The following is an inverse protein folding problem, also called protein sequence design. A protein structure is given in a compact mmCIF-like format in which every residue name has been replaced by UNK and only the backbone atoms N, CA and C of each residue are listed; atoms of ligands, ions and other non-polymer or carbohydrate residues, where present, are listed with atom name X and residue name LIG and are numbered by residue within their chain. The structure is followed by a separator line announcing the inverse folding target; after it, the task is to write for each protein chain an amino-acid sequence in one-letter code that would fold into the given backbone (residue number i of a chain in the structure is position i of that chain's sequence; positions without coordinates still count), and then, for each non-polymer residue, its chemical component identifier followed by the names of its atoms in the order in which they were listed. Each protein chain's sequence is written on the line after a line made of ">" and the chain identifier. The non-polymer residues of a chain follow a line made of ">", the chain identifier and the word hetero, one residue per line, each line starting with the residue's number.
data_IF_424315798507
#
_entry.id   IF_424315798507
#
_cell.length_a   1.000
_cell.length_b   1.000
_cell.length_c   1.000
_cell.angle_alpha   90.00
_cell.angle_beta   90.00
_cell.angle_gamma   90.00
#
_symmetry.space_group_name_H-M   'P 1'
#
loop_
_entity.id
_entity.type
_entity.pdbx_description
1 polymer ?
#
# COMPACT_ATOMS: atom_id res chain seq x y z
N UNK A 1 1.34 -5.40 6.43
CA UNK A 1 1.81 -4.46 5.63
C UNK A 1 0.97 -3.42 4.95
N UNK A 2 0.51 -2.32 4.93
CA UNK A 2 -0.10 -1.59 4.20
C UNK A 2 0.26 -1.99 2.50
N UNK A 3 -1.18 -2.26 1.87
CA UNK A 3 -0.93 -2.18 0.41
C UNK A 3 -1.99 -1.07 -0.14
N UNK A 4 -2.20 -1.56 -1.57
CA UNK A 4 -2.54 -0.21 -2.33
C UNK A 4 -3.97 0.30 -1.64
N UNK A 5 -5.08 -0.13 -1.10
CA UNK A 5 -6.42 0.03 -0.71
C UNK A 5 -5.76 0.91 0.55
N UNK A 6 -4.97 0.21 1.60
CA UNK A 6 -5.11 0.83 3.08
C UNK A 6 -4.34 2.16 2.81
N UNK A 7 -3.13 2.26 2.14
CA UNK A 7 -2.58 3.68 1.82
C UNK A 7 -3.46 4.72 0.88
N UNK A 8 -4.35 4.25 0.37
CA UNK A 8 -5.20 4.98 -0.52
C UNK A 8 -6.49 5.43 0.20
N UNK A 9 -6.39 4.93 0.95
CA UNK A 9 -7.25 5.42 2.62
C UNK A 9 -6.47 6.18 3.38
N UNK A 10 -5.30 6.46 3.86
CA UNK A 10 -4.76 7.20 4.61
C UNK A 10 -4.64 8.73 4.27
N UNK A 11 -4.14 8.09 2.56
CA UNK A 11 -4.41 9.45 1.30
C UNK A 11 -5.46 10.22 1.07
N UNK A 12 -6.90 9.35 1.31
CA UNK A 12 -8.08 10.18 1.19
C UNK A 12 -8.26 10.94 2.36
N UNK A 13 -7.87 10.53 3.46
CA UNK A 13 -8.35 10.61 4.98
C UNK A 13 -7.62 11.82 5.36
N UNK A 14 -6.41 11.88 5.01
CA UNK A 14 -5.46 12.81 5.14
C UNK A 14 -5.34 13.81 4.24
N UNK A 15 -5.61 14.06 2.98
CA UNK A 15 -5.87 14.84 1.54
C UNK A 15 -6.69 16.44 2.51
N UNK A 16 -8.00 16.18 2.77
CA UNK A 16 -9.07 17.50 2.99
C UNK A 16 -8.71 17.90 4.43
N UNK A 17 -7.34 17.31 5.11
CA UNK A 17 -7.29 17.96 6.34
C UNK A 17 -5.55 18.32 6.88
N UNK A 18 -4.97 18.00 5.96
CA UNK A 18 -3.49 18.34 5.16
C UNK A 18 -3.15 19.20 4.41
N UNK A 19 -3.96 20.00 3.63
CA UNK A 19 -3.96 20.52 2.34
C UNK A 19 -4.32 21.84 2.42
N UNK A 20 -3.25 22.90 2.64
CA UNK A 20 -3.02 24.11 3.49
C UNK A 20 -2.85 24.52 4.28
N UNK A 21 -2.19 23.26 5.33
CA UNK A 21 -1.54 23.41 6.16
C UNK A 21 0.19 23.44 6.11
N UNK A 22 0.09 24.40 7.15
CA UNK A 22 1.73 24.78 7.15
C UNK A 22 2.78 24.05 7.93
N UNK A 23 3.46 23.41 7.83
CA UNK A 23 4.88 22.89 8.45
C UNK A 23 5.64 23.77 9.30
N UNK A 24 5.04 23.77 10.82
CA UNK A 24 5.59 24.97 11.26
C UNK A 24 7.15 24.66 12.46
N UNK A 25 7.02 23.64 12.68
CA UNK A 25 8.18 22.49 12.96
C UNK A 25 8.06 21.18 12.97
N UNK A 26 9.31 20.50 13.26
CA UNK A 26 9.74 19.08 12.83
C UNK A 26 10.15 18.44 14.23
N UNK A 27 9.66 17.37 15.06
CA UNK A 27 10.13 17.00 15.87
C UNK A 27 10.63 15.64 15.18
N UNK A 28 11.77 15.16 15.54
CA UNK A 28 12.44 13.68 14.92
C UNK A 28 13.33 13.30 16.08
N UNK A 29 12.89 12.02 17.02
CA UNK A 29 13.16 11.16 17.79
C UNK A 29 13.76 9.92 17.12
N UNK A 30 13.75 9.56 15.85
CA UNK A 30 14.35 8.45 15.39
C UNK A 30 14.65 8.74 13.93
N UNK A 31 16.01 9.60 13.74
CA UNK A 31 16.92 9.95 12.12
C UNK A 31 16.64 8.83 11.29
N UNK A 32 16.81 7.77 11.70
CA UNK A 32 17.04 6.45 10.68
C UNK A 32 16.00 6.17 9.84
N UNK A 33 14.71 6.68 10.44
CA UNK A 33 13.56 6.35 9.64
C UNK A 33 13.56 7.64 8.41
N UNK A 34 14.29 8.62 8.25
CA UNK A 34 14.69 9.51 6.84
C UNK A 34 15.77 8.82 6.29
N UNK A 35 15.69 8.84 5.29
CA UNK A 35 16.88 7.90 4.31
C UNK A 35 17.74 8.76 3.10
N UNK A 36 17.41 9.97 3.21
CA UNK A 36 18.08 10.69 1.97
C UNK A 36 18.59 11.96 2.56
N UNK A 37 18.22 12.08 3.19
CA UNK A 37 18.93 13.66 4.64
C UNK A 37 19.15 13.30 6.05
N UNK A 38 20.14 14.77 6.43
CA UNK A 38 20.24 14.78 7.74
C UNK A 38 18.88 15.11 8.03
N UNK A 39 19.17 14.99 9.54
CA UNK A 39 17.47 15.31 10.18
C UNK A 39 17.81 17.23 9.81
N UNK A 40 18.76 17.80 10.09
CA UNK A 40 18.48 19.27 9.43
C UNK A 40 18.69 19.48 8.57
N UNK A 41 18.82 19.14 7.88
CA UNK A 41 18.56 19.17 6.27
C UNK A 41 16.83 18.62 5.76
N UNK A 42 16.50 17.54 6.57
CA UNK A 42 14.95 17.54 6.25
C UNK A 42 14.60 18.39 7.19
N UNK A 43 14.59 18.98 8.56
CA UNK A 43 13.56 19.65 8.90
C UNK A 43 13.87 21.26 7.85
N UNK A 44 15.10 21.38 7.79
CA UNK A 44 15.31 22.92 6.79
C UNK A 44 14.48 23.20 5.62
N UNK A 45 14.28 21.55 4.58
CA UNK A 45 13.44 21.54 3.39
C UNK A 45 11.68 21.43 3.47
N UNK A 46 11.72 21.41 4.86
CA UNK A 46 10.10 21.21 5.11
C UNK A 46 9.39 22.07 5.74
N UNK A 47 10.17 22.69 6.93
CA UNK A 47 9.59 23.84 7.93
C UNK A 47 9.52 24.89 7.18
N UNK A 48 7.77 25.51 6.97
CA UNK A 48 7.92 26.69 6.67
C UNK A 48 7.31 26.61 5.16
N UNK A 49 7.17 25.41 4.48
CA UNK A 49 6.27 24.85 3.41
C UNK A 49 4.58 24.52 4.03
N UNK A 50 3.76 24.54 2.87
CA UNK A 50 2.97 24.22 3.02
C UNK A 50 2.38 22.88 2.14
N UNK A 51 1.83 22.17 2.76
CA UNK A 51 1.01 20.90 2.18
C UNK A 51 0.06 21.72 1.12
N UNK A 52 0.36 21.23 -0.09
CA UNK A 52 -0.60 21.48 -1.67
C UNK A 52 -1.29 20.43 -2.02
N UNK A 53 -0.56 19.09 -1.80
CA UNK A 53 -1.59 17.91 -1.92
C UNK A 53 -1.11 16.54 -1.16
N UNK A 54 -1.99 15.29 -1.40
CA UNK A 54 -1.65 14.53 -0.57
C UNK A 54 -1.95 13.38 -1.96
N UNK A 55 -0.62 13.01 -2.81
CA UNK A 55 -0.82 11.54 -3.56
C UNK A 55 -0.12 10.70 -3.54
N UNK A 56 -0.66 9.60 -4.05
CA UNK A 56 -0.27 7.97 -3.87
C UNK A 56 0.81 7.47 -5.32
N UNK A 57 1.25 6.84 -5.11
CA UNK A 57 1.94 5.46 -6.26
C UNK A 57 2.32 4.30 -5.73
N UNK A 58 1.92 3.41 -5.75
CA UNK A 58 1.61 2.04 -5.68
C UNK A 58 1.19 2.18 -3.81
N UNK A 59 2.29 1.46 -3.29
CA UNK A 59 2.22 1.73 -1.93
C UNK A 59 2.93 3.08 -1.20
N UNK A 60 3.33 3.99 -2.16
CA UNK A 60 3.98 5.25 -1.35
C UNK A 60 2.79 6.38 -1.62
N UNK A 61 2.91 7.09 -0.16
CA UNK A 61 2.30 8.64 0.21
C UNK A 61 3.35 9.62 -0.21
N UNK A 62 2.40 10.59 -1.01
CA UNK A 62 3.79 11.60 -1.60
C UNK A 62 2.66 12.47 -1.31
N UNK A 63 3.27 13.63 -0.27
CA UNK A 63 3.13 14.77 0.89
C UNK A 63 3.35 15.72 -0.06
N UNK A 64 2.74 16.50 -1.15
CA UNK A 64 3.19 17.33 -2.17
C UNK A 64 3.48 18.96 -1.37
N UNK A 65 3.89 19.73 -1.22
CA UNK A 65 4.74 20.96 -0.98
C UNK A 65 4.36 22.29 -1.41
N UNK A 66 4.47 23.18 -1.47
CA UNK A 66 4.82 24.38 -1.89
C UNK A 66 6.34 24.73 -2.15
N UNK A 67 7.28 24.02 -1.38
CA UNK A 67 8.77 24.38 -1.19
C UNK A 67 9.36 23.13 -2.36
N UNK A 68 10.53 23.33 -2.17
CA UNK A 68 11.38 22.48 -3.06
C UNK A 68 11.33 20.78 -2.92
N UNK A 69 11.05 20.44 -2.09
CA UNK A 69 10.98 18.98 -1.83
C UNK A 69 9.32 18.75 -1.28
N UNK A 70 8.93 17.64 -1.75
CA UNK A 70 7.68 17.18 -1.34
C UNK A 70 8.37 15.74 -0.14
N UNK A 71 7.72 15.72 0.30
CA UNK A 71 8.08 13.95 1.83
C UNK A 71 7.07 12.94 0.84
N UNK A 72 8.51 11.81 0.60
CA UNK A 72 7.86 10.90 0.36
C UNK A 72 7.66 9.24 1.37
N UNK A 73 6.87 8.89 1.74
CA UNK A 73 6.40 7.76 2.79
C UNK A 73 6.02 7.18 2.66
N UNK A 74 7.13 5.42 2.96
CA UNK A 74 6.51 3.89 2.59
C UNK A 74 6.50 3.65 3.94
N UNK A 75 5.19 3.45 4.40
CA UNK A 75 4.41 2.89 5.70
C UNK A 75 5.15 1.34 6.49
N UNK A 76 5.39 0.66 5.36
CA UNK A 76 6.29 -0.61 5.55
C UNK A 76 4.78 -1.52 5.70
N UNK A 77 5.40 -2.34 7.55
CA UNK A 77 4.89 -3.10 8.17
C UNK A 77 3.51 -2.25 8.86
N UNK A 78 3.98 -1.42 9.99
CA UNK A 78 3.71 -1.14 10.91
C UNK A 78 3.40 0.64 10.77
N UNK A 79 4.06 1.04 10.31
CA UNK A 79 3.99 2.59 10.07
C UNK A 79 2.98 3.34 9.92
N UNK A 80 2.61 4.30 10.09
CA UNK A 80 1.28 5.23 9.79
C UNK A 80 1.30 6.83 9.98
N UNK A 81 0.80 6.94 9.27
CA UNK A 81 0.31 8.40 9.55
C UNK A 81 -0.85 9.11 9.64
N UNK A 82 -0.87 9.73 11.48
CA UNK A 82 -1.86 10.09 11.98
C UNK A 82 -2.57 11.43 12.01
N UNK A 83 -3.35 12.36 11.32
CA UNK A 83 -3.20 14.03 12.04
C UNK A 83 -3.98 13.94 13.38
N UNK A 84 -3.89 14.53 13.83
CA UNK A 84 -4.77 15.25 15.45
C UNK A 84 -4.25 16.56 15.43
N UNK A 85 -6.19 17.26 15.03
CA UNK A 85 -6.78 18.35 14.93
C UNK A 85 -6.28 19.03 16.29
N UNK A 86 -6.58 18.43 17.58
CA UNK A 86 -6.26 19.10 19.13
C UNK A 86 -4.90 18.98 18.95
N UNK A 87 -3.93 17.79 18.72
CA UNK A 87 -2.60 17.90 19.29
C UNK A 87 -2.59 17.24 20.41
N UNK A 88 -3.76 16.49 21.16
CA UNK A 88 -3.19 16.49 22.92
C UNK A 88 -3.27 14.35 23.18
N UNK A 89 -3.45 14.12 21.59
CA UNK A 89 -3.70 12.66 21.64
C UNK A 89 -1.99 11.93 21.33
N UNK A 90 -1.10 12.21 21.98
CA UNK A 90 0.30 11.95 20.87
C UNK A 90 0.19 10.47 21.03
N UNK A 91 0.87 9.58 20.21
CA UNK A 91 0.88 8.08 20.27
C UNK A 91 2.51 7.87 20.81
N UNK A 92 2.08 6.67 21.61
CA UNK A 92 3.36 6.88 22.19
C UNK A 92 4.53 6.47 20.67
N UNK A 93 4.07 5.78 19.89
CA UNK A 93 4.90 5.26 18.51
C UNK A 93 5.37 5.99 17.47
N UNK A 94 5.30 7.70 18.16
CA UNK A 94 5.38 8.70 17.48
C UNK A 94 6.86 9.07 16.84
N UNK A 95 7.33 8.89 16.20
CA UNK A 95 8.91 8.80 16.24
C UNK A 95 9.15 10.16 15.29
N UNK A 96 8.13 10.95 14.68
CA UNK A 96 8.06 11.54 13.94
C UNK A 96 7.03 12.86 13.92
N UNK A 97 6.99 14.18 14.85
CA UNK A 97 5.98 14.81 14.20
C UNK A 97 5.76 16.21 13.90
N UNK A 98 5.06 16.21 12.61
CA UNK A 98 5.38 17.51 12.31
C UNK A 98 4.28 18.20 12.49
N UNK A 99 4.55 19.56 13.30
CA UNK A 99 3.73 20.30 13.67
C UNK A 99 3.09 21.79 13.21
N UNK A 100 2.07 21.66 13.02
CA UNK A 100 1.35 22.42 11.62
C UNK A 100 1.14 23.85 11.96
N UNK A 101 0.27 24.31 11.26
CA UNK A 101 -0.59 25.80 12.02
C UNK A 101 -1.70 25.43 12.69
N UNK A 102 -2.79 24.09 12.32
CA UNK A 102 -3.42 23.96 13.08
C UNK A 102 -3.05 21.99 13.21
N UNK A 103 -2.99 21.77 14.32
CA UNK A 103 -2.99 20.45 14.75
C UNK A 103 -1.48 19.80 14.59
N UNK A 104 -1.84 18.06 14.48
CA UNK A 104 -0.35 17.76 14.84
C UNK A 104 -0.35 16.53 13.27
N UNK A 105 0.79 15.97 12.62
CA UNK A 105 0.77 15.31 11.88
C UNK A 105 1.95 14.18 12.41
N UNK A 106 1.20 13.31 13.11
CA UNK A 106 2.16 11.72 13.48
C UNK A 106 2.90 10.94 12.67
N UNK A 107 4.18 10.37 12.84
CA UNK A 107 4.69 9.44 11.59
C UNK A 107 4.79 8.50 13.27
N UNK A 108 3.94 7.38 12.94
CA UNK A 108 4.19 6.22 14.11
C UNK A 108 4.51 4.62 13.25
N UNK A 109 5.03 4.16 14.15
CA UNK A 109 6.07 2.83 13.57
C UNK A 109 6.10 1.86 14.67
N UNK A 110 5.90 1.09 15.26
CA UNK A 110 6.06 0.11 16.23
C UNK A 110 7.33 -0.69 15.87
N UNK A 111 7.09 -1.18 14.61
CA UNK A 111 8.49 -2.13 14.25
C UNK A 111 9.63 -1.16 13.29
N UNK A 112 9.70 0.36 13.20
CA UNK A 112 10.67 1.16 12.99
C UNK A 112 11.66 0.68 11.53
N UNK A 113 10.07 0.46 10.79
CA UNK A 113 10.83 0.11 9.39
C UNK A 113 10.79 0.81 8.30
N UNK A 114 9.95 1.78 8.36
CA UNK A 114 9.24 2.53 7.54
C UNK A 114 10.11 3.55 6.85
N UNK A 115 9.60 4.45 6.22
CA UNK A 115 11.37 5.39 5.32
C UNK A 115 10.43 6.79 4.82
N UNK A 116 11.18 7.61 4.97
CA UNK A 116 10.78 9.09 4.79
C UNK A 116 11.73 9.36 3.92
N UNK A 117 11.63 10.11 2.87
CA UNK A 117 12.81 11.09 1.89
C UNK A 117 11.99 12.29 1.82
N UNK A 118 12.79 13.09 1.01
CA UNK A 118 12.60 14.33 0.25
C UNK A 118 12.62 13.91 -1.22
N UNK A 119 11.74 13.89 -1.84
CA UNK A 119 11.94 13.68 -3.73
C UNK A 119 11.50 15.58 -4.09
N UNK A 120 12.56 15.62 -5.07
CA UNK A 120 11.85 16.97 -6.06
C UNK A 120 10.70 16.70 -7.18
N UNK A 121 9.81 17.74 -7.09
CA UNK A 121 8.59 17.41 -7.83
C UNK A 121 9.79 17.35 -8.92
N UNK A 122 9.10 16.51 -10.45
CA UNK A 122 9.48 16.24 -11.43
C UNK A 122 10.77 15.84 -11.91
N UNK A 123 11.44 15.08 -10.82
CA UNK A 123 12.37 14.84 -11.09
C UNK A 123 12.69 13.17 -10.65
N UNK A 124 13.46 12.49 -10.90
CA UNK A 124 13.37 10.72 -10.48
C UNK A 124 14.08 10.85 -9.17
N UNK A 125 13.70 9.92 -8.18
CA UNK A 125 13.37 10.58 -7.08
C UNK A 125 15.29 10.13 -6.69
N UNK A 126 15.65 8.59 -7.47
CA UNK A 126 16.72 7.60 -7.48
C UNK A 126 16.34 6.94 -5.89
N UNK A 127 15.03 6.39 -5.65
CA UNK A 127 14.69 6.10 -5.11
C UNK A 127 14.45 4.65 -5.47
N UNK A 128 14.94 3.64 -4.79
CA UNK A 128 14.94 2.10 -5.47
C UNK A 128 13.86 1.34 -4.85
N UNK A 129 13.18 0.86 -5.98
CA UNK A 129 11.75 0.61 -5.84
C UNK A 129 10.12 1.48 -5.56
N UNK A 130 11.18 3.45 -6.38
CA UNK A 130 9.91 3.52 -6.71
C UNK A 130 10.08 4.02 -7.78
N UNK A 131 11.32 4.81 -8.56
CA UNK A 131 11.29 4.87 -9.75
C UNK A 131 10.93 4.28 -10.93
N UNK A 132 11.10 2.77 -10.15
CA UNK A 132 10.86 1.64 -10.95
C UNK A 132 9.09 1.21 -10.94
N UNK A 133 8.42 1.54 -10.21
CA UNK A 133 7.25 0.89 -10.08
C UNK A 133 6.08 1.32 -11.68
N UNK A 134 5.45 -0.19 -11.63
CA UNK A 134 4.75 -0.25 -12.94
C UNK A 134 3.33 0.81 -12.33
N UNK A 135 2.57 0.49 -13.34
CA UNK A 135 1.46 0.93 -13.30
C UNK A 135 0.86 0.65 -12.18
N UNK A 136 0.05 1.71 -11.22
CA UNK A 136 -0.99 1.27 -10.16
C UNK A 136 -1.71 0.23 -10.79
N UNK A 137 -1.74 -0.79 -10.01
CA UNK A 137 -2.92 -2.32 -10.00
C UNK A 137 -4.63 -1.78 -10.28
N UNK A 138 -4.80 -0.54 -9.65
CA UNK A 138 -6.49 0.16 -9.47
C UNK A 138 -6.24 0.98 -11.13
N UNK A 139 -5.14 1.09 -11.85
CA UNK A 139 -5.15 2.32 -12.87
C UNK A 139 -5.77 1.62 -14.31
N UNK A 140 -6.60 2.85 -15.38
CA UNK A 140 -6.95 2.27 -16.27
C UNK A 140 -6.35 1.41 -17.37
N UNK A 141 -5.09 1.93 -17.10
CA UNK A 141 -3.72 1.00 -17.38
C UNK A 141 -3.33 -0.21 -17.66
N UNK A 142 -3.77 -0.89 -16.28
CA UNK A 142 -3.57 -2.35 -16.24
C UNK A 142 -4.96 -2.92 -16.78
N UNK A 143 -4.65 -3.07 -18.34
CA UNK A 143 -5.70 -4.20 -19.07
C UNK A 143 -5.22 -5.41 -18.85
N UNK A 144 -6.23 -6.39 -19.56
CA UNK A 144 -5.90 -7.92 -19.73
C UNK A 144 -4.94 -7.76 -20.98
N UNK A 145 -4.60 -6.74 -21.87
CA UNK A 145 -3.69 -6.58 -22.86
C UNK A 145 -2.70 -6.69 -22.20
N UNK A 146 -2.16 -5.85 -21.27
CA UNK A 146 -1.12 -5.03 -20.53
C UNK A 146 -0.61 -6.90 -19.86
N UNK A 147 -1.69 -7.02 -18.97
CA UNK A 147 -1.25 -8.30 -18.16
C UNK A 147 -0.99 -9.77 -18.99
N UNK A 148 -1.42 -9.76 -19.99
CA UNK A 148 -1.70 -10.99 -20.75
C UNK A 148 0.19 -10.75 -21.34
N UNK A 149 0.35 -9.28 -22.50
CA UNK A 149 1.92 -9.24 -22.70
C UNK A 149 3.01 -9.48 -21.89
N UNK A 150 2.51 -9.34 -20.44
CA UNK A 150 4.09 -9.25 -19.04
C UNK A 150 3.96 -10.57 -19.00
N UNK A 151 2.62 -11.59 -18.71
CA UNK A 151 2.74 -12.73 -18.29
C UNK A 151 2.97 -13.53 -19.31
N UNK A 152 3.01 -13.45 -20.77
CA UNK A 152 3.49 -14.69 -21.52
C UNK A 152 4.83 -14.86 -21.87
N UNK A 153 5.89 -13.40 -21.52
CA UNK A 153 7.55 -13.66 -21.49
C UNK A 153 7.93 -14.41 -19.61
N UNK A 154 6.79 -14.79 -18.93
CA UNK A 154 7.19 -14.85 -17.77
C UNK A 154 6.91 -16.30 -17.17
N UNK A 155 7.97 -16.77 -17.13
CA UNK A 155 7.60 -18.38 -16.34
C UNK A 155 7.52 -18.37 -15.17
N UNK A 156 7.20 -17.89 -14.20
CA UNK A 156 7.07 -17.39 -12.65
C UNK A 156 5.75 -18.20 -12.48
N UNK A 157 5.54 -18.27 -11.18
CA UNK A 157 4.36 -18.14 -10.80
C UNK A 157 3.49 -17.18 -10.69
N UNK A 158 2.25 -16.93 -11.31
CA UNK A 158 1.04 -15.80 -11.11
C UNK A 158 0.95 -15.14 -9.62
N UNK A 159 1.42 -15.67 -8.80
CA UNK A 159 1.53 -15.24 -7.15
C UNK A 159 2.29 -14.18 -7.20
N UNK A 160 3.95 -14.58 -7.75
CA UNK A 160 5.09 -14.33 -7.43
C UNK A 160 5.17 -12.96 -8.95
N UNK A 161 4.10 -13.37 -9.60
CA UNK A 161 4.37 -12.43 -10.82
C UNK A 161 3.38 -11.10 -10.49
N UNK A 162 2.37 -11.25 -9.97
CA UNK A 162 0.99 -10.27 -9.19
C UNK A 162 1.91 -9.42 -8.09
N UNK A 163 2.95 -9.79 -7.58
CA UNK A 163 3.56 -9.38 -6.35
C UNK A 163 4.54 -8.24 -6.72
N UNK A 164 5.54 -8.44 -7.57
CA UNK A 164 6.84 -7.66 -8.17
C UNK A 164 5.89 -6.10 -8.56
N UNK A 165 6.16 -5.45 -8.00
CA UNK A 165 5.84 -3.98 -8.06
C UNK A 165 6.04 -3.33 -9.28
N UNK A 166 7.47 -3.73 -9.90
CA UNK A 166 7.92 -3.05 -11.76
C UNK A 166 6.50 -3.32 -12.44
N UNK A 167 5.39 -4.66 -12.22
CA UNK A 167 4.98 -4.98 -12.86
C UNK A 167 3.22 -4.22 -12.76
N UNK A 168 3.05 -4.20 -11.34
CA UNK A 168 1.97 -4.16 -10.96
C UNK A 168 2.37 -3.18 -9.75
N UNK A 169 2.11 -2.17 -9.25
CA UNK A 169 2.68 -1.23 -7.74
C UNK A 169 1.27 -1.06 -7.22
N UNK A 170 1.57 -1.57 -5.87
CA UNK A 170 0.47 -1.70 -5.17
C UNK A 170 -0.25 -2.82 -4.48
N UNK A 171 -0.16 -3.87 -5.16
CA UNK A 171 -0.52 -5.13 -5.15
C UNK A 171 0.29 -5.76 -3.81
N UNK A 172 -0.16 -6.46 -3.09
CA UNK A 172 0.33 -7.05 -2.27
C UNK A 172 -0.03 -8.19 -1.70
N UNK A 173 0.39 -9.70 -0.57
CA UNK A 173 -0.24 -10.77 -0.01
C UNK A 173 -1.53 -10.85 -0.08
N UNK A 174 -1.80 -10.32 0.44
CA UNK A 174 -3.80 -9.94 1.04
C UNK A 174 -4.12 -10.14 -0.69
N UNK A 175 -4.08 -8.98 -1.38
CA UNK A 175 -5.12 -8.80 -2.09
C UNK A 175 -4.97 -9.54 -3.63
N UNK A 176 -3.45 -10.10 -3.61
CA UNK A 176 -2.66 -11.34 -4.40
C UNK A 176 -3.94 -12.20 -4.30
N UNK A 177 -3.74 -12.72 -2.81
CA UNK A 177 -4.53 -14.07 -2.30
C UNK A 177 -6.05 -14.17 -3.16
N UNK A 178 -6.59 -13.08 -2.80
CA UNK A 178 -8.52 -12.70 -2.74
C UNK A 178 -8.77 -12.56 -4.53
N UNK A 179 -7.73 -11.60 -5.57
CA UNK A 179 -7.55 -11.62 -6.24
C UNK A 179 -7.50 -13.13 -7.32
N UNK A 180 -6.56 -13.50 -7.16
CA UNK A 180 -6.26 -15.11 -7.71
C UNK A 180 -8.00 -15.89 -7.52
N UNK A 181 -8.03 -16.27 -5.68
CA UNK A 181 -9.37 -16.77 -5.89
C UNK A 181 -10.32 -16.08 -6.38
N UNK A 182 -11.01 -14.93 -6.42
CA UNK A 182 -12.08 -14.70 -7.43
C UNK A 182 -12.09 -15.10 -8.87
N UNK A 183 -10.38 -14.67 -9.57
CA UNK A 183 -10.38 -15.16 -11.03
C UNK A 183 -10.12 -16.94 -11.17
N UNK A 184 -10.43 -17.40 -9.75
CA UNK A 184 -10.36 -19.21 -10.03
C UNK A 184 -8.80 -19.58 -10.39
N UNK A 185 -7.90 -18.99 -10.14
CA UNK A 185 -6.84 -19.43 -10.66
C UNK A 185 -5.95 -19.80 -9.40
N UNK A 186 -5.47 -20.84 -9.42
CA UNK A 186 -4.37 -21.42 -8.58
C UNK A 186 -3.42 -20.48 -8.30
N UNK A 187 -2.65 -20.01 -7.27
CA UNK A 187 -1.18 -19.39 -6.71
C UNK A 187 -0.25 -19.60 -7.58
N UNK A 188 -0.08 -20.70 -7.36
CA UNK A 188 1.23 -21.85 -8.24
C UNK A 188 1.26 -21.85 -9.63
N UNK A 189 0.22 -21.63 -10.50
CA UNK A 189 -0.17 -21.72 -11.77
C UNK A 189 0.86 -20.86 -12.60
N UNK A 190 1.88 -21.28 -13.58
CA UNK A 190 3.13 -20.62 -14.04
C UNK A 190 2.27 -19.53 -14.98
N UNK A 191 2.46 -18.23 -15.70
CA UNK A 191 2.17 -17.02 -16.15
C UNK A 191 2.30 -17.21 -17.69
N UNK A 192 2.82 -18.28 -18.14
CA UNK A 192 2.72 -18.50 -19.57
C UNK A 192 1.72 -19.47 -19.92
N UNK A 193 1.36 -20.48 -18.43
CA UNK A 193 0.16 -21.48 -18.98
C UNK A 193 -1.11 -20.57 -18.58
N UNK A 194 -1.43 -19.07 -18.56
CA UNK A 194 -2.68 -18.81 -18.55
C UNK A 194 -3.46 -18.11 -19.36
N UNK A 195 -4.34 -18.92 -20.19
CA UNK A 195 -4.76 -18.02 -21.48
C UNK A 195 -5.58 -16.91 -21.35
N UNK A 196 -5.70 -16.82 -22.53
CA UNK A 196 -6.89 -15.06 -22.71
C UNK A 196 -7.89 -14.64 -21.90
N UNK A 197 -8.85 -15.65 -21.74
CA UNK A 197 -9.94 -15.63 -20.87
C UNK A 197 -9.59 -15.51 -19.37
N UNK A 198 -8.34 -16.51 -18.88
CA UNK A 198 -8.39 -16.16 -17.40
C UNK A 198 -7.51 -14.95 -17.16
N UNK A 199 -6.59 -14.07 -18.06
CA UNK A 199 -6.15 -13.19 -18.15
C UNK A 199 -7.26 -12.31 -17.77
N UNK A 200 -8.59 -11.99 -18.97
CA UNK A 200 -9.45 -11.23 -18.63
C UNK A 200 -10.32 -11.38 -17.56
N UNK A 201 -10.56 -13.03 -16.49
CA UNK A 201 -11.31 -12.82 -15.27
C UNK A 201 -10.29 -12.43 -14.34
N UNK A 202 -8.69 -12.50 -14.52
CA UNK A 202 -7.78 -11.70 -12.98
C UNK A 202 -7.28 -10.75 -13.11
N UNK A 203 -7.51 -9.84 -14.39
CA UNK A 203 -7.77 -8.31 -14.11
C UNK A 203 -8.72 -7.68 -13.31
N UNK A 204 -10.29 -8.26 -14.06
CA UNK A 204 -11.42 -7.75 -13.76
C UNK A 204 -11.02 -8.10 -12.11
N UNK A 205 -10.63 -9.37 -11.45
CA UNK A 205 -10.82 -9.20 -9.78
C UNK A 205 -9.41 -8.39 -9.35
N UNK A 206 -8.25 -7.73 -9.67
CA UNK A 206 -7.47 -7.34 -9.23
C UNK A 206 -8.07 -6.56 -9.06
N UNK A 207 -9.43 -5.48 -10.22
CA UNK A 207 -9.73 -3.86 -10.07
C UNK A 207 -10.76 -4.34 -9.18
N UNK A 208 -11.64 -5.57 -8.64
CA UNK A 208 -12.79 -5.58 -7.86
C UNK A 208 -12.55 -5.73 -6.21
N UNK A 209 -11.26 -6.69 -5.89
CA UNK A 209 -10.88 -6.68 -4.77
C UNK A 209 -10.03 -5.48 -4.19
N UNK A 210 -9.18 -4.39 -5.46
CA UNK A 210 -8.72 -3.02 -5.02
C UNK A 210 -9.89 -2.18 -4.57
N UNK A 211 -10.92 -2.13 -5.30
CA UNK A 211 -12.22 -1.06 -5.11
C UNK A 211 -13.13 -1.71 -3.64
N UNK A 212 -12.97 -2.99 -3.44
CA UNK A 212 -13.72 -3.39 -2.26
C UNK A 212 -12.73 -2.98 -1.49
N UNK A 213 -11.47 -3.51 -1.34
CA UNK A 213 -10.61 -2.82 -0.01
C UNK A 213 -10.74 -1.54 0.00
N UNK A 214 -10.79 -0.71 -0.51
CA UNK A 214 -10.92 1.16 -0.62
C UNK A 214 -12.18 0.97 0.15
N UNK A 215 -13.46 0.55 -0.64
CA UNK A 215 -14.50 1.28 -0.32
C UNK A 215 -14.75 0.75 1.43
N UNK A 216 -14.19 -0.33 1.27
CA UNK A 216 -13.79 -0.75 3.33
C UNK A 216 -13.35 -0.40 4.03
N UNK A 217 -12.18 0.74 3.50
CA UNK A 217 -11.36 1.66 4.38
C UNK A 217 -10.10 0.72 4.73
N UNK A 218 -9.60 -0.23 3.91
CA UNK A 218 -8.18 -1.24 3.87
C UNK A 218 -8.62 -2.20 4.99
N UNK A 219 -7.92 -3.28 4.89
CA UNK A 219 -7.96 -4.57 5.77
C UNK A 219 -6.83 -4.22 6.89
N UNK A 220 -7.78 -4.38 8.44
CA UNK A 220 -6.66 -4.25 9.09
C UNK A 220 -6.47 -5.94 10.00
N UNK A 221 -5.41 -6.21 9.84
CA UNK A 221 -5.33 -7.70 10.29
C UNK A 221 -4.62 -7.21 11.36
N UNK A 222 -3.91 -6.41 11.58
CA UNK A 222 -2.98 -6.13 14.10
C UNK A 222 -2.85 -4.50 13.70
N UNK A 223 -2.26 -3.84 13.33
CA UNK A 223 -2.03 -2.54 13.65
C UNK A 223 -2.26 -1.51 12.41
N UNK A 224 -3.16 -1.73 11.07
CA UNK A 224 -3.26 -1.28 10.23
C UNK A 224 -4.16 0.27 10.90
N UNK A 225 -4.19 1.73 10.46
CA UNK A 225 -4.64 2.81 11.27
C UNK A 225 -4.92 3.72 9.65
N UNK A 226 -5.96 4.30 9.32
CA UNK A 226 -5.80 5.41 8.33
C UNK A 226 -5.42 6.59 9.08
N UNK A 227 -5.62 7.75 8.09
CA UNK A 227 -5.37 9.15 8.39
C UNK A 227 -5.69 9.88 10.12
N UNK A 228 -7.36 9.23 10.06
CA UNK A 228 -7.97 9.63 11.15
C UNK A 228 -7.20 8.38 12.58
N UNK A 229 -6.52 7.74 12.05
CA UNK A 229 -6.55 6.93 13.11
C UNK A 229 -7.30 5.43 13.55
N UNK A 230 -8.22 5.94 12.63
CA UNK A 230 -9.34 4.26 12.33
C UNK A 230 -9.40 3.03 12.00
N UNK A 231 -9.37 1.68 12.12
CA UNK A 231 -9.19 0.61 11.29
C UNK A 231 -9.92 0.51 10.34
N UNK A 232 -9.60 -0.29 9.63
CA UNK A 232 -10.31 -0.77 8.21
C UNK A 232 -11.14 -1.75 8.42
N UNK A 233 -12.26 -2.19 7.72
CA UNK A 233 -13.30 -3.72 7.73
C UNK A 233 -13.39 -4.04 7.16
N UNK A 234 -12.39 -4.07 5.68
CA UNK A 234 -12.17 -5.11 4.62
C UNK A 234 -12.26 -6.70 4.99
N UNK A 235 -11.23 -7.05 6.56
CA UNK A 235 -10.67 -7.84 6.56
C UNK A 235 -12.39 -9.18 7.22
N UNK A 236 -13.37 -8.51 6.81
CA UNK A 236 -14.49 -9.64 7.34
C UNK A 236 -15.02 -9.94 5.48
N UNK A 237 -14.25 -9.19 4.62
CA UNK A 237 -14.92 -9.77 3.03
C UNK A 237 -13.83 -11.09 2.80
N UNK A 238 -12.45 -10.99 3.08
CA UNK A 238 -11.49 -11.95 2.61
C UNK A 238 -12.39 -13.20 2.90
N UNK A 239 -11.98 -13.52 1.50
CA UNK A 239 -12.47 -15.47 0.73
C UNK A 239 -11.80 -16.43 1.37
N UNK A 240 -10.49 -16.25 1.05
CA UNK A 240 -9.07 -17.03 1.87
C UNK A 240 -8.01 -16.18 2.25
N UNK A 241 -7.47 -15.01 2.56
CA UNK A 241 -6.60 -14.92 3.31
C UNK A 241 -6.91 -14.49 4.93
N UNK A 242 -6.26 -15.50 5.60
CA UNK A 242 -6.16 -15.54 6.62
C UNK A 242 -7.35 -17.11 7.21
N UNK A 243 -7.63 -17.20 6.22
CA UNK A 243 -8.56 -18.27 6.33
C UNK A 243 -8.38 -19.67 6.48
N UNK A 244 -7.35 -20.32 6.58
CA UNK A 244 -6.81 -21.25 6.73
C UNK A 244 -7.41 -22.28 7.76
N UNK A 245 -7.99 -23.55 7.28
CA UNK A 245 -8.79 -24.00 7.87
C UNK A 245 -10.11 -23.81 7.86
N UNK A 246 -10.32 -23.31 7.37
CA UNK A 246 -12.02 -22.59 7.52
C UNK A 246 -12.64 -23.20 6.10
N UNK A 247 -13.62 -23.33 6.04
CA UNK A 247 -14.75 -23.62 5.00
C UNK A 247 -14.75 -22.82 4.06
N UNK A 248 -14.10 -22.73 2.75
CA UNK A 248 -14.54 -21.84 1.64
C UNK A 248 -15.92 -21.04 1.47
N UNK A 249 -16.14 -19.87 1.58
CA UNK A 249 -17.47 -19.29 0.92
C UNK A 249 -17.86 -19.58 -0.02
N UNK A 250 -17.39 -20.17 -1.31
CA UNK A 250 -18.07 -20.66 -2.48
C UNK A 250 -18.43 -22.30 -2.51
N UNK A 251 -17.63 -23.09 -1.73
CA UNK A 251 -17.69 -24.65 -2.18
C UNK A 251 -17.75 -25.56 -0.80
N UNK A 252 -17.59 -25.04 0.30
CA UNK A 252 -17.40 -25.49 1.76
C UNK A 252 -16.33 -26.67 1.81
N UNK A 253 -15.33 -26.52 0.85
CA UNK A 253 -13.76 -26.99 0.88
C UNK A 253 -12.80 -26.03 1.63
N UNK A 254 -12.11 -27.11 2.51
CA UNK A 254 -10.96 -26.38 3.43
C UNK A 254 -10.18 -25.26 2.88
N UNK A 255 -10.40 -24.12 3.06
CA UNK A 255 -8.89 -23.11 2.76
C UNK A 255 -7.81 -24.07 3.02
N UNK A 256 -7.15 -23.81 2.29
CA UNK A 256 -5.19 -24.85 2.92
C UNK A 256 -4.47 -23.32 2.55
N UNK A 257 -3.24 -23.20 3.45
CA UNK A 257 -1.91 -22.24 3.14
C UNK A 257 -0.91 -22.68 3.25
N UNK A 258 -0.15 -22.57 2.40
CA UNK A 258 1.01 -23.07 1.38
C UNK A 258 2.22 -21.89 2.43
N UNK A 259 3.22 -22.43 1.97
CA UNK A 259 4.42 -21.43 1.83
C UNK A 259 5.06 -21.39 0.38
N UNK A 260 4.64 -20.16 -0.76
CA UNK A 260 5.31 -19.93 -2.06
C UNK A 260 5.90 -18.95 -2.11
N UNK A 261 7.28 -19.24 -2.63
CA UNK A 261 8.00 -18.40 -3.11
C UNK A 261 8.35 -17.19 -1.50
N UNK A 262 8.31 -17.69 -0.53
CA UNK A 262 8.90 -17.26 1.01
C UNK A 262 7.65 -16.38 1.61
N UNK A 263 6.33 -16.33 0.73
CA UNK A 263 5.37 -16.16 1.72
C UNK A 263 4.15 -16.91 1.35
N UNK A 264 3.02 -16.91 2.94
CA UNK A 264 2.60 -17.35 3.32
C UNK A 264 1.01 -17.46 1.82
N UNK A 265 0.45 -18.05 1.55
CA UNK A 265 -0.77 -18.47 0.32
C UNK A 265 -1.91 -18.99 1.00
N UNK A 266 -2.86 -18.56 0.53
CA UNK A 266 -4.18 -19.17 0.80
C UNK A 266 -5.15 -18.81 -0.01
N UNK A 267 -5.48 -20.50 -0.70
CA UNK A 267 -6.51 -20.49 -1.80
C UNK A 267 -7.36 -22.16 -1.30
N UNK A 268 -8.06 -21.84 -2.14
CA UNK A 268 -9.19 -22.63 -2.17
C UNK A 268 -8.65 -23.75 -2.90
N UNK A 269 -8.88 -25.33 -2.75
CA UNK A 269 -7.96 -26.49 -3.40
C UNK A 269 -9.69 -26.89 -4.79
N UNK A 270 -10.53 -26.39 -4.39
CA UNK A 270 -11.88 -26.98 -5.12
C UNK A 270 -11.43 -25.67 -6.26
N UNK A 271 -12.15 -24.50 -5.66
CA UNK A 271 -12.41 -23.43 -6.42
C UNK A 271 -11.17 -22.47 -7.88
N UNK A 272 -9.83 -23.05 -7.31
CA UNK A 272 -8.50 -22.60 -8.07
C UNK A 272 -8.12 -23.80 -8.99
N UNK A 273 -7.44 -23.02 -10.33
CA UNK A 273 -6.87 -24.36 -10.95
C UNK A 273 -5.64 -24.14 -11.85
#
# INVERSE_FOLDING_TARGET
>A
MPELPEVETVRATLEPVLTGRTITHIEIALPRLIKNATVEAFSKALSGCTFTAVGRKGKYLRLCTDGASDLLVHLRMTGSLIYDAAGDNRPKTAHIVFHLDKGLLYYCDVRTFGCLWLANPGEKTGISGYDDLGPDANSSAVTADYLREKMKASSRTVKSFLLDQTVLAGLGNIYVDEALFLAGIRPSRRCNHIGKERTQRLTQAIHTVLAEGIEYGGTTIRDFVNGSGREGENQENLAVYGREGTPCKTCGTLIKYVKQGGRGTHYCPHCQH
#
